data_IF_242137491204
#
_entry.id   IF_242137491204
#
_cell.length_a   1.000
_cell.length_b   1.000
_cell.length_c   1.000
_cell.angle_alpha   90.00
_cell.angle_beta   90.00
_cell.angle_gamma   90.00
#
_symmetry.space_group_name_H-M   'P 1'
#
loop_
_entity.id
_entity.type
_entity.pdbx_description
1 polymer ?
#
# COMPACT_ATOMS: atom_id res chain seq x y z
N UNK A 1 34.77 42.09 -31.13
CA UNK A 1 35.14 42.23 -32.66
C UNK A 1 34.10 40.93 -32.84
N UNK A 2 32.86 40.93 -33.57
CA UNK A 2 31.84 39.93 -33.47
C UNK A 2 32.24 38.96 -34.93
N UNK A 3 32.26 37.71 -34.93
CA UNK A 3 32.25 37.58 -36.15
C UNK A 3 31.00 36.06 -36.17
N UNK A 4 29.41 36.13 -36.34
CA UNK A 4 28.89 34.80 -36.69
C UNK A 4 29.18 34.71 -37.82
N UNK A 5 28.50 33.59 -38.11
CA UNK A 5 28.26 32.20 -39.60
C UNK A 5 27.38 31.75 -39.29
N UNK A 6 26.10 32.31 -40.68
CA UNK A 6 25.19 31.83 -41.26
C UNK A 6 25.68 31.02 -41.95
N UNK A 7 24.73 29.67 -41.97
CA UNK A 7 24.73 28.41 -42.59
C UNK A 7 23.39 28.52 -43.01
N UNK A 8 23.76 28.64 -44.36
CA UNK A 8 22.27 28.45 -45.82
C UNK A 8 21.20 27.42 -45.49
N UNK A 9 20.04 27.19 -45.72
CA UNK A 9 19.12 26.12 -45.75
C UNK A 9 19.08 25.69 -46.84
N UNK A 10 20.50 25.41 -48.08
CA UNK A 10 19.93 25.77 -49.25
C UNK A 10 20.42 24.22 -50.15
N UNK A 11 21.04 23.70 -49.27
CA UNK A 11 21.82 22.44 -50.50
C UNK A 11 21.16 20.63 -50.26
N UNK A 12 20.03 20.59 -49.54
CA UNK A 12 19.46 19.32 -49.16
C UNK A 12 17.95 19.16 -50.37
N UNK A 13 18.54 19.63 -51.34
CA UNK A 13 17.24 18.90 -52.09
C UNK A 13 17.69 19.05 -53.96
N UNK A 14 19.01 18.15 -53.71
CA UNK A 14 19.13 17.72 -55.59
C UNK A 14 20.04 16.32 -55.29
N UNK A 15 19.28 15.41 -54.71
CA UNK A 15 19.30 14.10 -54.64
C UNK A 15 18.63 12.99 -55.14
N UNK A 16 17.76 12.92 -55.72
CA UNK A 16 16.91 11.78 -56.20
C UNK A 16 15.94 11.70 -57.79
N UNK A 17 16.76 11.44 -58.11
CA UNK A 17 16.47 10.96 -59.95
C UNK A 17 17.70 10.29 -60.52
N UNK A 18 17.48 9.13 -60.20
CA UNK A 18 17.89 7.97 -61.53
C UNK A 18 17.74 6.53 -60.52
N UNK A 19 16.74 6.05 -61.29
CA UNK A 19 16.30 4.69 -61.61
C UNK A 19 16.89 3.19 -61.07
N UNK A 20 15.57 2.57 -60.66
CA UNK A 20 15.75 1.34 -59.88
C UNK A 20 14.12 0.68 -59.50
N UNK A 21 13.67 -0.06 -60.41
CA UNK A 21 12.42 -0.89 -60.12
C UNK A 21 12.99 -1.85 -59.60
N UNK A 22 13.00 -2.16 -58.12
CA UNK A 22 13.01 -3.07 -57.39
C UNK A 22 11.02 -3.16 -56.55
N UNK A 23 10.98 -4.77 -57.22
CA UNK A 23 10.12 -4.99 -56.39
C UNK A 23 9.40 -5.06 -55.08
N UNK A 24 8.65 -4.02 -54.88
CA UNK A 24 8.20 -4.05 -53.23
C UNK A 24 7.45 -5.12 -52.89
N UNK A 25 7.61 -6.17 -52.70
CA UNK A 25 7.09 -6.53 -51.46
C UNK A 25 6.24 -6.25 -50.26
N UNK A 26 5.04 -5.91 -50.70
CA UNK A 26 4.25 -4.91 -49.37
C UNK A 26 3.89 -6.02 -48.33
N UNK A 27 5.04 -5.32 -47.13
CA UNK A 27 5.20 -5.59 -45.54
C UNK A 27 4.33 -4.38 -45.74
N UNK A 28 2.63 -4.66 -45.44
CA UNK A 28 2.07 -3.68 -44.93
C UNK A 28 2.44 -3.18 -43.46
N UNK A 29 3.07 -1.99 -43.12
CA UNK A 29 3.44 -1.79 -42.00
C UNK A 29 2.06 -2.01 -41.13
N UNK A 30 2.19 -2.37 -40.59
CA UNK A 30 1.15 -2.26 -39.05
C UNK A 30 1.13 -1.50 -38.52
N UNK A 31 0.56 -0.43 -38.62
CA UNK A 31 -0.03 0.96 -37.78
C UNK A 31 0.88 0.74 -36.37
N UNK A 32 2.15 1.21 -36.08
CA UNK A 32 2.06 1.21 -35.05
C UNK A 32 1.18 1.83 -33.90
N UNK A 33 1.05 0.91 -33.23
CA UNK A 33 -0.40 1.28 -32.21
C UNK A 33 0.61 2.51 -31.16
N UNK A 34 -0.06 3.35 -31.09
CA UNK A 34 0.67 4.44 -29.52
C UNK A 34 0.44 3.39 -28.81
N UNK A 35 1.38 3.45 -28.01
CA UNK A 35 1.89 2.67 -26.89
C UNK A 35 0.75 3.49 -26.02
N UNK A 36 0.04 2.86 -25.47
CA UNK A 36 -1.39 2.91 -24.59
C UNK A 36 -0.26 2.85 -23.01
N UNK A 37 -0.48 4.45 -22.33
CA UNK A 37 0.09 4.04 -20.57
C UNK A 37 -1.24 4.70 -19.94
N UNK A 38 -1.11 3.36 -19.11
CA UNK A 38 -1.79 3.15 -17.95
C UNK A 38 -1.45 4.39 -16.86
N UNK A 39 -2.79 5.37 -16.31
CA UNK A 39 -2.41 5.83 -15.64
C UNK A 39 -2.40 5.60 -14.24
N UNK A 40 -1.95 5.62 -13.12
CA UNK A 40 -1.82 4.56 -11.94
C UNK A 40 -1.53 5.26 -10.83
N UNK A 41 -2.87 5.38 -10.16
CA UNK A 41 -2.52 6.18 -8.93
C UNK A 41 -2.17 5.47 -7.57
N UNK A 42 -0.54 5.95 -7.16
CA UNK A 42 -0.32 4.95 -5.78
C UNK A 42 -0.18 5.63 -4.58
N UNK A 43 -0.26 4.95 -3.43
CA UNK A 43 0.23 5.70 -2.08
C UNK A 43 1.41 5.35 -1.49
N UNK A 44 2.41 4.84 -2.98
CA UNK A 44 3.78 4.60 -2.72
C UNK A 44 4.29 3.20 -2.22
N UNK A 45 3.45 1.94 -2.61
CA UNK A 45 3.73 0.74 -2.05
C UNK A 45 4.07 -0.05 -3.35
N UNK A 46 3.04 0.39 -4.69
CA UNK A 46 3.29 -0.53 -5.80
C UNK A 46 4.16 0.00 -6.72
N UNK A 47 5.40 0.57 -6.52
CA UNK A 47 6.16 0.66 -7.30
C UNK A 47 7.56 -0.13 -7.05
N UNK A 48 7.60 -0.93 -8.43
CA UNK A 48 8.79 -2.16 -8.53
C UNK A 48 10.34 -0.96 -8.77
N UNK A 49 10.51 -0.14 -8.18
CA UNK A 49 11.28 0.98 -7.87
C UNK A 49 11.77 1.84 -9.45
N UNK A 50 11.03 1.59 -9.88
CA UNK A 50 10.66 2.54 -11.26
C UNK A 50 10.91 1.76 -12.77
N UNK A 51 10.93 0.43 -12.69
CA UNK A 51 11.43 -0.43 -13.57
C UNK A 51 9.94 -1.46 -13.66
N UNK A 52 9.44 -0.46 -14.83
CA UNK A 52 7.90 -1.07 -15.50
C UNK A 52 8.60 -1.79 -17.03
N UNK A 53 9.48 -2.14 -17.23
CA UNK A 53 9.85 -2.91 -18.49
C UNK A 53 9.58 -3.79 -18.70
N UNK A 54 9.23 -4.95 -17.86
CA UNK A 54 8.72 -6.50 -17.90
C UNK A 54 7.36 -6.28 -18.32
N UNK A 55 6.70 -4.89 -17.59
CA UNK A 55 5.22 -5.04 -18.01
C UNK A 55 4.44 -4.43 -19.17
N UNK A 56 5.52 -3.47 -19.59
CA UNK A 56 5.98 -2.80 -20.77
C UNK A 56 5.90 -3.84 -22.19
N UNK A 57 7.25 -4.64 -22.04
CA UNK A 57 7.45 -6.15 -22.57
C UNK A 57 5.91 -7.05 -22.45
N UNK A 58 5.67 -7.47 -21.66
CA UNK A 58 4.64 -8.35 -21.54
C UNK A 58 2.77 -7.82 -21.65
N UNK A 59 3.02 -6.91 -22.24
CA UNK A 59 1.71 -5.88 -22.64
C UNK A 59 1.77 -5.41 -24.05
N UNK A 60 2.77 -5.61 -24.74
CA UNK A 60 3.00 -5.66 -25.90
C UNK A 60 3.18 -4.02 -26.33
N UNK A 61 3.49 -3.15 -25.58
CA UNK A 61 4.60 -1.97 -25.45
C UNK A 61 3.96 -0.66 -24.48
N UNK A 62 2.79 -1.45 -23.59
CA UNK A 62 1.55 -0.48 -23.14
C UNK A 62 3.01 0.31 -21.53
N UNK A 63 2.82 1.61 -21.39
CA UNK A 63 3.46 1.50 -20.55
C UNK A 63 2.60 2.07 -19.09
N UNK A 64 3.17 3.03 -17.59
CA UNK A 64 2.85 3.22 -16.78
C UNK A 64 3.20 4.19 -16.29
N UNK A 65 2.20 5.00 -16.26
CA UNK A 65 2.41 6.78 -15.58
C UNK A 65 2.18 6.35 -14.28
N UNK A 66 2.51 6.30 -13.45
CA UNK A 66 2.65 6.46 -12.01
C UNK A 66 3.08 7.59 -11.35
N UNK A 67 1.48 8.06 -10.24
CA UNK A 67 1.75 9.50 -9.94
C UNK A 67 1.13 8.82 -8.22
N UNK A 68 2.40 9.43 -7.39
CA UNK A 68 1.78 9.21 -5.85
C UNK A 68 1.05 10.45 -5.15
N UNK A 69 0.09 9.36 -4.54
CA UNK A 69 -1.25 10.15 -4.32
C UNK A 69 -1.01 9.97 -2.31
N UNK A 70 -1.85 10.77 -1.37
CA UNK A 70 -1.70 10.37 -0.20
C UNK A 70 -2.92 9.61 0.53
N UNK A 71 -2.11 9.06 1.33
CA UNK A 71 -2.85 7.36 2.04
C UNK A 71 -3.67 7.63 2.83
N UNK A 72 -4.39 9.05 3.29
CA UNK A 72 -5.08 9.17 4.40
C UNK A 72 -6.80 8.92 3.53
N UNK A 73 -8.01 8.69 4.32
CA UNK A 73 -9.23 8.30 3.49
C UNK A 73 -9.60 9.70 2.63
N UNK A 74 -9.75 10.78 3.67
CA UNK A 74 -10.01 12.17 2.87
C UNK A 74 -9.17 12.78 1.33
N UNK A 75 -7.73 12.51 1.38
CA UNK A 75 -7.27 12.70 0.15
C UNK A 75 -7.58 11.38 -0.83
N UNK A 76 -7.66 10.09 -0.33
CA UNK A 76 -8.40 9.63 -1.94
C UNK A 76 -9.31 9.80 -1.93
N UNK A 77 -10.65 10.12 -1.52
CA UNK A 77 -11.77 10.80 -1.73
C UNK A 77 -11.40 11.63 -2.72
N UNK A 78 -10.46 12.98 -1.85
CA UNK A 78 -10.41 14.14 -3.26
C UNK A 78 -9.58 14.03 -4.04
N UNK A 79 -8.79 13.03 -4.63
CA UNK A 79 -7.98 12.57 -5.80
C UNK A 79 -9.10 12.80 -6.84
N UNK A 80 -9.92 11.39 -6.16
CA UNK A 80 -10.76 11.11 -7.54
C UNK A 80 -12.05 12.06 -7.72
N UNK A 81 -12.57 12.82 -6.33
CA UNK A 81 -14.01 13.55 -6.87
C UNK A 81 -13.47 15.25 -7.10
N UNK A 82 -12.68 15.73 -6.30
CA UNK A 82 -12.78 17.35 -6.43
C UNK A 82 -11.15 17.20 -7.59
N UNK A 83 -10.26 16.66 -7.46
CA UNK A 83 -8.93 16.57 -8.41
C UNK A 83 -9.02 15.76 -10.21
N UNK A 84 -10.73 15.45 -9.96
CA UNK A 84 -11.01 14.83 -11.01
C UNK A 84 -10.09 13.52 -11.76
N UNK A 85 -9.73 13.03 -10.71
CA UNK A 85 -9.02 11.84 -11.01
C UNK A 85 -10.02 10.63 -11.63
N UNK A 86 -11.32 11.04 -11.81
CA UNK A 86 -12.31 9.73 -12.72
C UNK A 86 -12.26 9.99 -14.15
N UNK A 87 -11.17 11.19 -14.48
CA UNK A 87 -11.08 11.60 -15.59
C UNK A 87 -9.42 11.06 -16.12
N UNK A 88 -8.56 10.90 -14.68
CA UNK A 88 -7.29 10.94 -15.43
C UNK A 88 -6.72 9.18 -15.07
N UNK A 89 -6.94 8.90 -14.15
CA UNK A 89 -6.39 7.32 -13.48
C UNK A 89 -7.50 6.09 -14.19
N UNK A 90 -6.55 5.38 -14.72
CA UNK A 90 -7.67 4.32 -14.57
C UNK A 90 -7.10 2.71 -13.49
N UNK A 91 -6.07 2.63 -12.92
CA UNK A 91 -6.02 2.18 -11.63
C UNK A 91 -5.80 3.38 -10.58
N UNK A 92 -6.43 2.90 -9.73
CA UNK A 92 -5.55 3.47 -7.97
C UNK A 92 -5.40 2.33 -6.98
N UNK A 93 -4.53 2.39 -6.58
CA UNK A 93 -3.80 1.03 -5.39
C UNK A 93 -4.19 1.92 -3.97
N UNK A 94 -4.62 1.47 -2.95
CA UNK A 94 -4.94 1.94 -2.10
C UNK A 94 -5.20 0.52 -1.19
N UNK A 95 -5.30 1.30 0.53
CA UNK A 95 -5.83 -0.24 1.50
C UNK A 95 -6.76 -0.21 1.06
N UNK A 96 -7.78 -1.72 1.82
CA UNK A 96 -8.78 -2.21 1.25
C UNK A 96 -9.76 -1.24 2.43
N UNK A 97 -10.76 -1.54 2.18
CA UNK A 97 -11.81 -0.58 2.59
C UNK A 97 -12.21 0.46 2.60
N UNK A 98 -11.52 1.16 1.96
CA UNK A 98 -11.59 2.42 0.53
C UNK A 98 -12.49 2.49 -0.35
N UNK A 99 -12.72 1.31 -0.89
CA UNK A 99 -13.50 0.60 -2.21
C UNK A 99 -15.18 0.69 -2.05
N UNK A 100 -15.29 1.36 -0.70
CA UNK A 100 -16.74 0.85 0.03
C UNK A 100 -17.15 2.53 -0.48
N UNK A 101 -16.66 3.40 0.14
CA UNK A 101 -17.38 4.90 -0.43
C UNK A 101 -16.94 5.35 -1.41
N UNK A 102 -15.81 5.07 -2.69
CA UNK A 102 -15.51 5.23 -3.76
C UNK A 102 -16.72 4.31 -4.91
N UNK A 103 -17.11 3.54 -4.39
CA UNK A 103 -18.31 2.23 -4.94
C UNK A 103 -19.34 3.08 -4.69
N UNK A 104 -20.02 3.61 -3.64
CA UNK A 104 -21.08 4.65 -2.95
C UNK A 104 -20.91 5.39 -3.99
N UNK A 105 -19.57 5.93 -4.58
CA UNK A 105 -19.71 7.58 -5.24
C UNK A 105 -19.93 7.01 -6.56
N UNK A 106 -19.99 6.06 -7.10
CA UNK A 106 -20.32 5.64 -8.72
C UNK A 106 -18.49 5.71 -8.96
N UNK A 107 -17.42 5.48 -8.61
CA UNK A 107 -16.30 6.43 -8.81
C UNK A 107 -14.87 4.84 -9.21
N UNK A 108 -15.35 3.60 -9.32
CA UNK A 108 -14.37 2.61 -9.66
C UNK A 108 -16.00 1.48 -9.84
N UNK A 109 -15.07 0.83 -10.65
CA UNK A 109 -15.94 -0.39 -11.33
C UNK A 109 -15.73 -1.92 -11.13
N UNK A 110 -16.66 -2.78 -10.86
CA UNK A 110 -16.28 -4.05 -10.09
C UNK A 110 -15.42 -4.65 -11.68
N UNK A 111 -14.74 -5.64 -10.83
CA UNK A 111 -13.20 -6.27 -11.25
C UNK A 111 -14.04 -7.48 -12.09
N UNK A 112 -13.96 -8.10 -13.32
CA UNK A 112 -14.27 -9.20 -14.23
C UNK A 112 -12.92 -9.99 -14.29
N UNK A 113 -12.59 -10.55 -13.18
CA UNK A 113 -11.56 -11.36 -12.87
C UNK A 113 -11.28 -12.80 -13.94
N UNK A 114 -12.19 -13.22 -15.03
CA UNK A 114 -11.94 -13.72 -15.74
C UNK A 114 -10.80 -13.07 -17.15
N UNK A 115 -10.81 -12.25 -16.76
CA UNK A 115 -9.33 -10.98 -17.52
C UNK A 115 -8.14 -10.96 -17.15
N UNK A 116 -8.40 -11.47 -15.64
CA UNK A 116 -6.75 -11.67 -14.64
C UNK A 116 -6.27 -13.46 -14.62
N UNK A 117 -5.39 -13.88 -15.87
CA UNK A 117 -5.44 -14.85 -15.28
C UNK A 117 -4.53 -15.66 -14.61
N UNK A 118 -3.90 -14.32 -13.94
CA UNK A 118 -2.95 -14.56 -12.06
C UNK A 118 -4.34 -15.13 -11.42
N UNK A 119 -5.16 -14.29 -11.22
CA UNK A 119 -6.29 -14.57 -10.05
C UNK A 119 -6.95 -16.11 -9.86
N UNK A 120 -6.90 -17.00 -10.78
CA UNK A 120 -7.15 -18.44 -10.10
C UNK A 120 -5.60 -19.03 -10.07
N UNK A 121 -4.33 -18.30 -9.73
CA UNK A 121 -3.17 -18.59 -8.92
C UNK A 121 -2.84 -18.15 -8.11
N UNK A 122 -3.49 -17.00 -7.60
CA UNK A 122 -3.70 -16.88 -6.05
C UNK A 122 -4.17 -17.43 -4.75
N UNK A 123 -3.66 -18.05 -4.06
CA UNK A 123 -4.08 -19.37 -3.32
C UNK A 123 -4.30 -17.60 -2.15
N UNK A 124 -3.44 -16.70 -1.80
CA UNK A 124 -4.01 -15.82 -1.31
C UNK A 124 -5.78 -15.06 -1.24
N UNK A 125 -5.89 -15.10 -2.10
CA UNK A 125 -7.21 -14.16 -2.44
C UNK A 125 -8.28 -15.43 -1.87
N UNK A 126 -7.98 -16.71 -2.07
CA UNK A 126 -9.14 -18.34 -2.01
C UNK A 126 -9.06 -18.37 0.10
N UNK A 127 -8.02 -17.67 0.42
CA UNK A 127 -7.68 -18.16 1.85
C UNK A 127 -7.92 -16.98 2.63
N UNK A 128 -7.56 -15.84 2.89
CA UNK A 128 -7.84 -15.10 2.79
C UNK A 128 -8.57 -13.56 2.56
N UNK A 129 -8.97 -13.90 1.66
CA UNK A 129 -9.76 -12.47 0.77
C UNK A 129 -11.13 -13.16 0.50
N UNK A 130 -11.42 -14.31 0.39
CA UNK A 130 -12.65 -14.75 -0.32
C UNK A 130 -13.94 -14.38 0.31
N UNK A 131 -14.99 -14.23 -0.37
CA UNK A 131 -16.47 -14.31 -0.07
C UNK A 131 -16.93 -14.77 1.67
N UNK A 132 -17.30 -14.22 2.14
CA UNK A 132 -17.67 -14.35 4.12
C UNK A 132 -16.71 -14.40 4.66
N UNK A 133 -15.45 -13.68 4.29
CA UNK A 133 -14.30 -13.74 5.18
C UNK A 133 -14.11 -11.94 5.32
N UNK A 134 -13.90 -11.90 6.75
CA UNK A 134 -13.39 -10.36 6.88
C UNK A 134 -12.83 -9.55 5.82
N UNK A 135 -11.78 -10.76 5.82
CA UNK A 135 -10.54 -10.09 4.37
C UNK A 135 -11.30 -9.85 3.44
N UNK A 136 -12.42 -9.68 3.16
CA UNK A 136 -13.00 -10.13 1.57
C UNK A 136 -13.63 -8.15 1.36
N UNK A 137 -13.67 -7.75 2.74
CA UNK A 137 -14.24 -6.32 2.73
C UNK A 137 -12.80 -5.28 2.84
N UNK A 138 -11.47 -5.93 2.02
CA UNK A 138 -10.23 -5.25 1.16
C UNK A 138 -10.51 -5.22 -0.37
N UNK A 139 -11.05 -5.87 -0.67
CA UNK A 139 -11.75 -6.50 -2.05
C UNK A 139 -12.34 -6.11 -2.64
N UNK A 140 -13.74 -6.76 -1.98
CA UNK A 140 -14.98 -6.95 -2.09
C UNK A 140 -15.92 -5.42 -1.80
N UNK A 141 -17.25 -5.31 -2.40
CA UNK A 141 -18.07 -5.12 -1.16
C UNK A 141 -19.76 -5.05 -2.26
N UNK A 142 -20.93 -5.20 -1.70
CA UNK A 142 -22.14 -5.74 -1.95
C UNK A 142 -22.44 -7.19 -2.59
N UNK A 143 -21.14 -7.84 -2.76
CA UNK A 143 -21.00 -9.55 -3.08
C UNK A 143 -20.51 -9.45 -4.88
N UNK A 144 -19.81 -8.10 -4.70
CA UNK A 144 -19.05 -7.52 -6.05
C UNK A 144 -17.64 -7.59 -5.93
N UNK A 145 -16.33 -8.52 -6.77
CA UNK A 145 -15.32 -7.46 -6.66
C UNK A 145 -14.78 -6.90 -7.20
N UNK A 146 -13.94 -5.74 -6.56
CA UNK A 146 -13.38 -4.50 -7.00
C UNK A 146 -11.81 -4.08 -7.53
N UNK A 147 -11.27 -5.24 -6.35
CA UNK A 147 -9.80 -5.19 -6.33
C UNK A 147 -8.92 -5.95 -6.49
N UNK A 148 -7.73 -5.65 -6.76
CA UNK A 148 -6.83 -6.89 -6.80
C UNK A 148 -6.38 -6.87 -6.11
N UNK A 149 -6.24 -7.94 -4.88
CA UNK A 149 -4.94 -7.35 -4.19
C UNK A 149 -3.16 -7.17 -4.14
N UNK A 150 -2.81 -6.14 -3.60
CA UNK A 150 -1.09 -6.04 -4.01
C UNK A 150 -0.53 -6.10 -3.13
N UNK A 151 -0.89 -6.05 -2.01
CA UNK A 151 -0.10 -6.33 -0.63
C UNK A 151 -1.01 -7.02 0.62
N UNK A 152 -0.60 -8.23 1.55
CA UNK A 152 -1.22 -8.74 2.89
C UNK A 152 -0.42 -8.16 3.98
N UNK A 153 -0.40 -7.74 5.02
CA UNK A 153 0.44 -7.56 6.26
C UNK A 153 -0.57 -7.75 7.54
N UNK A 154 -0.41 -7.86 8.58
CA UNK A 154 -0.59 -7.97 10.14
C UNK A 154 0.29 -6.70 10.64
N UNK A 155 0.27 -5.61 11.02
CA UNK A 155 1.03 -4.39 11.85
C UNK A 155 0.51 -4.65 13.10
N UNK A 156 1.59 -3.69 13.94
CA UNK A 156 1.96 -3.93 15.48
C UNK A 156 2.71 -2.90 15.98
N UNK A 157 3.58 -2.70 16.74
CA UNK A 157 4.57 -2.12 17.40
C UNK A 157 5.79 -2.57 17.49
N UNK A 158 6.75 -1.71 17.42
CA UNK A 158 8.49 -1.88 17.23
C UNK A 158 9.11 -1.07 18.33
N UNK A 159 9.66 -2.26 19.29
CA UNK A 159 10.36 -1.92 20.52
C UNK A 159 12.19 -1.72 20.35
N UNK A 160 13.05 -1.42 21.15
CA UNK A 160 14.06 -0.91 21.54
C UNK A 160 14.76 -2.11 22.56
N UNK A 161 15.23 -3.60 22.42
CA UNK A 161 15.47 -4.87 23.14
C UNK A 161 16.24 -3.96 24.60
N UNK A 162 16.98 -3.95 23.94
CA UNK A 162 18.26 -2.84 24.60
C UNK A 162 17.66 -1.85 26.27
N UNK A 163 16.82 -1.37 25.71
CA UNK A 163 15.99 -0.35 26.58
C UNK A 163 14.92 -1.14 27.38
N UNK A 164 14.68 -1.99 26.90
CA UNK A 164 13.08 -2.50 27.26
C UNK A 164 12.59 -3.80 27.32
N UNK A 165 13.93 -4.52 27.10
CA UNK A 165 13.32 -6.26 27.51
C UNK A 165 12.43 -6.47 26.08
N UNK A 166 12.07 -7.54 26.59
CA UNK A 166 10.93 -8.16 25.15
C UNK A 166 9.62 -7.75 25.51
N UNK A 167 8.23 -7.46 24.67
CA UNK A 167 7.58 -6.60 24.60
C UNK A 167 6.78 -7.44 23.91
N UNK A 168 5.52 -8.52 24.65
CA UNK A 168 4.89 -9.02 23.84
C UNK A 168 3.44 -8.25 23.47
N UNK A 169 2.62 -7.25 23.85
CA UNK A 169 1.30 -6.72 23.84
C UNK A 169 1.16 -4.71 23.86
N UNK A 170 0.27 -4.45 22.97
CA UNK A 170 0.12 -2.98 23.05
C UNK A 170 -0.12 -2.30 24.24
N UNK A 171 -0.09 -2.66 25.26
CA UNK A 171 0.36 -1.87 26.58
C UNK A 171 1.36 -1.14 27.06
N UNK A 172 2.62 -2.07 25.98
CA UNK A 172 3.87 -1.23 26.09
C UNK A 172 3.35 0.28 25.62
N UNK A 173 2.54 0.62 25.04
CA UNK A 173 2.52 1.73 24.53
C UNK A 173 1.77 2.79 25.46
N UNK A 174 1.23 1.87 26.41
CA UNK A 174 0.66 3.19 27.75
C UNK A 174 1.63 2.95 28.96
N UNK A 175 2.38 2.10 28.96
CA UNK A 175 2.88 1.54 30.12
C UNK A 175 3.72 2.85 30.45
N UNK A 176 3.65 3.68 31.99
CA UNK A 176 4.06 4.68 32.25
C UNK A 176 5.81 4.53 32.25
N UNK A 177 6.36 3.03 32.58
CA UNK A 177 8.03 2.90 32.53
C UNK A 177 8.62 3.55 31.04
N UNK A 178 7.51 3.93 29.82
CA UNK A 178 7.91 4.32 28.84
C UNK A 178 7.36 5.65 28.24
N UNK A 179 6.94 6.27 29.36
CA UNK A 179 6.76 7.83 29.26
C UNK A 179 7.98 8.78 28.99
N UNK A 180 7.13 9.66 27.55
CA UNK A 180 8.01 10.07 26.93
C UNK A 180 8.58 9.52 25.88
N UNK A 181 8.72 8.35 25.69
CA UNK A 181 9.29 7.46 24.87
C UNK A 181 8.67 6.30 24.25
N UNK A 182 7.51 7.30 23.83
CA UNK A 182 6.24 6.57 22.78
C UNK A 182 6.12 7.31 21.92
N UNK A 183 5.74 7.18 20.76
CA UNK A 183 5.16 8.01 19.31
C UNK A 183 3.84 6.42 19.46
N UNK A 184 2.84 7.39 18.54
CA UNK A 184 2.00 6.80 17.45
C UNK A 184 1.92 7.32 16.56
N UNK A 185 0.96 6.76 15.30
CA UNK A 185 0.75 6.96 14.19
C UNK A 185 -0.29 7.94 14.18
N UNK A 186 -0.46 9.09 13.52
CA UNK A 186 -1.27 10.26 13.75
C UNK A 186 -2.49 9.53 12.54
N UNK A 187 -3.23 8.56 12.65
CA UNK A 187 -4.30 7.83 12.42
C UNK A 187 -4.71 6.97 13.02
N UNK A 188 -6.21 7.42 13.13
CA UNK A 188 -7.03 6.71 13.95
C UNK A 188 -7.65 5.20 13.29
N UNK A 189 -7.40 5.02 12.29
CA UNK A 189 -7.28 3.75 11.48
C UNK A 189 -6.45 2.98 11.63
N UNK A 190 -4.98 3.25 12.43
CA UNK A 190 -4.27 2.31 12.84
C UNK A 190 -3.79 2.23 14.42
N UNK A 191 -3.14 3.57 14.93
CA UNK A 191 -3.22 3.86 16.24
C UNK A 191 -4.24 3.23 17.16
N UNK A 192 -5.61 4.35 16.81
CA UNK A 192 -6.97 3.98 17.33
C UNK A 192 -7.51 2.32 17.74
N UNK A 193 -7.66 2.13 16.29
CA UNK A 193 -7.50 0.51 16.18
C UNK A 193 -6.92 -0.75 17.05
N UNK A 194 -5.70 -0.26 17.08
CA UNK A 194 -4.81 -0.96 18.15
C UNK A 194 -4.90 -0.81 19.51
N UNK A 195 -5.38 0.71 19.67
CA UNK A 195 -5.76 1.04 21.21
C UNK A 195 -6.48 0.42 21.44
N UNK A 196 -8.34 0.24 20.67
CA UNK A 196 -9.41 -0.06 21.01
C UNK A 196 -8.96 -1.80 21.44
N UNK A 197 -8.30 -2.19 20.65
CA UNK A 197 -8.22 -3.91 20.90
C UNK A 197 -7.29 -4.46 21.84
N UNK A 198 -6.08 -3.44 22.49
CA UNK A 198 -5.54 -3.43 23.70
C UNK A 198 -6.52 -3.17 24.46
N UNK A 199 -7.64 -2.19 24.61
CA UNK A 199 -8.65 -1.91 25.89
C UNK A 199 -9.41 -3.10 25.74
N UNK A 200 -9.91 -3.28 25.00
CA UNK A 200 -10.79 -4.85 25.10
C UNK A 200 -9.90 -5.75 25.44
N UNK A 201 -9.09 -6.06 25.09
CA UNK A 201 -8.10 -7.54 25.82
C UNK A 201 -7.71 -7.79 26.98
N UNK A 202 -7.56 -6.11 27.63
CA UNK A 202 -6.92 -5.99 28.78
C UNK A 202 -7.88 -5.76 30.09
N UNK A 203 -9.89 -5.61 29.11
CA UNK A 203 -10.92 -5.43 29.59
C UNK A 203 -10.99 -4.12 30.34
N UNK A 204 -10.27 -3.27 30.08
CA UNK A 204 -10.00 -1.58 30.64
C UNK A 204 -11.48 -0.89 29.97
N UNK A 205 -12.07 -1.42 28.70
CA UNK A 205 -13.30 -1.23 28.31
C UNK A 205 -13.81 -1.99 27.70
N UNK A 206 -15.42 -2.01 27.38
CA UNK A 206 -16.25 -2.77 26.76
C UNK A 206 -16.28 -2.77 25.05
N UNK A 207 -15.78 -3.56 24.50
CA UNK A 207 -15.51 -3.04 23.38
C UNK A 207 -15.87 -4.57 22.50
N UNK A 208 -17.21 -4.23 21.37
CA UNK A 208 -17.40 -4.89 20.26
C UNK A 208 -16.26 -5.68 19.51
N UNK A 209 -16.21 -4.42 18.41
CA UNK A 209 -15.32 -4.76 17.05
C UNK A 209 -14.59 -3.90 17.45
N UNK A 210 -13.07 -3.78 17.69
CA UNK A 210 -12.10 -2.48 17.65
C UNK A 210 -12.01 -2.44 16.41
N UNK A 211 -11.97 -2.90 15.14
CA UNK A 211 -11.82 -2.32 14.05
C UNK A 211 -13.07 -1.06 13.23
N UNK A 212 -14.73 -1.31 14.19
CA UNK A 212 -15.99 -0.77 13.38
C UNK A 212 -16.47 -0.60 15.36
N UNK A 213 -15.94 0.35 15.54
CA UNK A 213 -16.53 0.91 17.03
C UNK A 213 -17.75 2.04 16.77
N UNK A 214 -18.60 1.66 17.22
CA UNK A 214 -19.54 2.45 17.99
C UNK A 214 -19.56 4.06 18.41
N UNK A 215 -20.08 4.80 18.43
CA UNK A 215 -19.70 6.35 18.70
C UNK A 215 -19.27 6.29 20.57
N UNK A 216 -19.65 5.52 20.92
CA UNK A 216 -19.68 5.64 22.94
C UNK A 216 -18.15 5.05 22.73
N UNK A 217 -17.68 3.92 21.75
CA UNK A 217 -16.47 3.27 21.99
C UNK A 217 -15.34 4.10 21.78
N UNK A 218 -15.52 4.75 20.41
CA UNK A 218 -14.75 5.66 20.11
C UNK A 218 -14.47 6.65 20.78
N UNK A 219 -15.58 7.42 21.69
CA UNK A 219 -15.52 8.51 22.81
C UNK A 219 -14.18 7.88 24.10
N UNK A 220 -14.59 6.52 24.27
CA UNK A 220 -13.88 5.86 24.87
C UNK A 220 -12.34 5.78 25.12
N UNK A 221 -12.44 5.13 23.97
CA UNK A 221 -10.52 4.89 23.34
C UNK A 221 -10.02 6.17 23.28
N UNK A 222 -10.59 7.28 22.62
CA UNK A 222 -10.11 8.65 22.83
C UNK A 222 -9.55 9.29 24.14
N UNK A 223 -11.06 9.13 24.73
CA UNK A 223 -10.59 9.39 26.59
C UNK A 223 -9.59 8.86 27.01
N UNK A 224 -9.14 7.82 26.92
CA UNK A 224 -8.23 7.04 27.14
C UNK A 224 -6.72 7.46 26.54
N UNK A 225 -6.46 7.70 25.66
CA UNK A 225 -5.76 8.47 24.69
C UNK A 225 -5.47 9.49 25.35
N UNK A 226 -6.51 10.56 25.52
CA UNK A 226 -6.29 12.00 25.81
C UNK A 226 -5.34 12.14 27.44
N UNK A 227 -5.92 10.86 28.13
CA UNK A 227 -5.72 11.18 29.47
C UNK A 227 -4.03 10.60 29.51
N UNK A 228 -3.74 9.10 28.51
CA UNK A 228 -2.48 9.10 28.16
C UNK A 228 -1.37 10.12 27.92
N UNK A 229 -2.22 11.30 26.99
CA UNK A 229 -1.85 12.04 26.02
C UNK A 229 -1.15 13.24 27.89
N UNK A 230 -2.10 13.78 28.20
CA UNK A 230 -2.19 14.52 29.58
C UNK A 230 -1.13 14.09 30.89
N UNK A 231 -1.19 12.31 30.71
CA UNK A 231 0.43 12.18 31.78
C UNK A 231 1.87 12.56 30.92
N UNK A 232 1.79 12.71 29.93
CA UNK A 232 3.35 13.17 28.82
C UNK A 232 3.47 11.77 28.64
N UNK A 233 2.92 10.53 28.03
CA UNK A 233 3.10 9.20 27.92
C UNK A 233 3.82 9.20 26.43
N UNK A 234 3.15 10.21 25.76
CA UNK A 234 3.83 10.25 24.44
C UNK A 234 4.82 11.53 23.93
N UNK A 235 5.99 10.84 23.49
CA UNK A 235 7.00 11.74 22.49
C UNK A 235 6.26 12.59 21.45
N UNK A 236 5.80 11.77 20.73
CA UNK A 236 4.80 12.62 19.49
C UNK A 236 3.98 11.88 18.90
N UNK A 237 3.16 12.39 17.47
CA UNK A 237 2.46 11.93 16.88
C UNK A 237 3.51 11.73 15.44
N UNK A 238 3.49 10.82 14.78
CA UNK A 238 4.09 10.96 13.37
C UNK A 238 3.38 10.84 12.36
N UNK A 239 3.79 11.11 10.94
CA UNK A 239 3.09 11.23 9.64
C UNK A 239 3.23 10.65 8.49
N UNK A 240 4.81 10.84 8.70
CA UNK A 240 5.57 9.61 7.50
C UNK A 240 6.36 8.98 8.36
N UNK A 241 6.94 8.04 6.73
CA UNK A 241 7.71 6.86 6.95
C UNK A 241 8.90 7.15 7.77
N UNK A 242 9.87 8.44 7.13
CA UNK A 242 10.66 8.84 7.36
C UNK A 242 11.03 9.05 8.96
N UNK A 243 9.79 10.43 9.30
CA UNK A 243 9.50 10.34 10.61
C UNK A 243 9.72 9.42 11.70
N UNK A 244 9.10 8.41 11.51
CA UNK A 244 8.91 7.04 12.20
C UNK A 244 10.33 6.07 12.25
N UNK A 245 10.99 6.04 11.08
CA UNK A 245 12.19 5.57 11.08
C UNK A 245 13.16 6.56 12.09
N UNK A 246 13.37 7.85 11.74
CA UNK A 246 14.02 8.71 12.28
C UNK A 246 13.87 8.33 13.58
N UNK A 247 12.99 8.62 14.55
CA UNK A 247 12.51 8.37 15.60
C UNK A 247 12.94 6.93 16.49
N UNK A 248 13.02 6.01 15.40
CA UNK A 248 13.63 4.83 16.15
C UNK A 248 15.46 4.90 15.98
N UNK A 249 15.56 5.28 14.86
CA UNK A 249 17.30 5.61 14.44
C UNK A 249 18.02 6.64 15.73
N UNK A 250 17.38 7.83 15.88
CA UNK A 250 17.70 8.80 16.66
C UNK A 250 17.71 7.83 18.44
N UNK A 251 17.51 6.90 18.06
CA UNK A 251 16.68 6.07 19.71
C UNK A 251 15.66 6.93 20.18
N UNK A 252 15.42 8.25 19.98
CA UNK A 252 14.42 8.88 20.70
C UNK A 252 13.04 8.39 21.37
N UNK A 253 12.46 7.71 20.62
CA UNK A 253 11.22 6.55 21.24
C UNK A 253 11.85 5.41 21.68
N UNK A 254 11.46 4.60 22.49
CA UNK A 254 11.92 3.18 22.82
C UNK A 254 10.82 2.04 22.49
N UNK A 255 9.61 2.76 22.33
CA UNK A 255 8.38 1.64 21.88
C UNK A 255 7.66 2.83 20.93
N UNK A 256 7.39 2.65 19.15
CA UNK A 256 6.84 2.63 18.66
C UNK A 256 5.71 2.00 17.28
N UNK A 257 4.59 2.65 17.85
CA UNK A 257 3.40 2.04 16.79
C UNK A 257 4.07 2.91 15.36
N UNK A 258 4.16 1.58 14.75
CA UNK A 258 4.78 1.52 13.47
C UNK A 258 4.57 0.28 12.34
N UNK A 259 4.86 -0.03 10.76
CA UNK A 259 4.61 -0.19 9.96
C UNK A 259 6.19 -1.07 10.14
N UNK A 260 5.96 -2.65 10.11
CA UNK A 260 7.11 -3.28 9.90
C UNK A 260 8.28 -3.45 8.84
N UNK A 261 8.28 -2.48 7.46
CA UNK A 261 9.38 -2.01 6.62
C UNK A 261 10.13 -0.84 7.53
N UNK A 262 9.24 0.13 8.44
CA UNK A 262 10.43 0.89 9.09
C UNK A 262 11.35 -0.10 10.26
N UNK A 263 11.04 -1.13 10.69
CA UNK A 263 11.77 -1.84 11.61
C UNK A 263 13.33 -2.24 10.75
N UNK A 264 13.00 -2.69 9.39
CA UNK A 264 14.19 -3.32 8.54
C UNK A 264 14.57 -1.86 8.53
N UNK A 265 13.65 -0.59 8.03
CA UNK A 265 15.29 0.62 7.65
C UNK A 265 15.96 0.66 8.79
N UNK A 266 14.91 1.01 9.85
CA UNK A 266 16.13 0.81 11.40
C UNK A 266 17.49 -0.62 11.81
N UNK A 267 17.23 -1.22 11.42
CA UNK A 267 17.75 -2.40 11.27
C UNK A 267 19.11 -2.03 10.44
N UNK A 268 18.40 -2.02 9.48
CA UNK A 268 19.52 -1.39 8.18
C UNK A 268 20.22 -0.49 8.30
N UNK A 269 20.06 0.52 9.16
CA UNK A 269 21.02 1.46 9.73
C UNK A 269 21.76 0.90 11.15
N UNK A 270 21.55 -0.02 11.50
CA UNK A 270 22.65 -0.85 13.01
C UNK A 270 21.72 -0.49 14.19
N UNK A 271 20.68 -0.30 13.99
CA UNK A 271 19.70 -0.04 15.02
C UNK A 271 19.24 -1.35 15.07
N UNK A 272 19.28 -1.95 16.50
CA UNK A 272 18.53 -3.65 17.23
C UNK A 272 16.94 -3.30 17.37
N UNK A 273 15.95 -3.29 16.94
CA UNK A 273 15.07 -2.93 17.03
C UNK A 273 14.16 -3.92 16.44
N UNK A 274 12.81 -4.60 17.32
CA UNK A 274 12.05 -5.86 17.18
C UNK A 274 10.68 -5.38 16.77
N UNK A 275 10.23 -6.13 15.63
CA UNK A 275 8.76 -6.06 15.40
C UNK A 275 8.05 -7.24 16.52
N UNK A 276 7.34 -6.47 17.18
CA UNK A 276 6.48 -7.00 18.08
C UNK A 276 5.65 -7.82 17.48
N UNK A 277 5.37 -9.24 18.41
CA UNK A 277 4.34 -10.45 17.94
C UNK A 277 3.17 -10.00 19.68
N UNK A 278 2.52 -9.00 19.09
CA UNK A 278 1.60 -9.09 20.37
C UNK A 278 0.40 -10.10 20.74
N UNK A 279 0.20 -10.00 21.90
CA UNK A 279 -0.45 -11.52 22.81
C UNK A 279 -2.04 -11.44 21.84
N UNK A 280 -2.11 -9.61 22.21
CA UNK A 280 -3.77 -9.79 21.57
C UNK A 280 -3.98 -9.99 20.01
N UNK A 281 -3.08 -9.93 19.39
CA UNK A 281 -3.40 -10.40 17.58
C UNK A 281 -2.36 -8.92 17.14
N UNK A 282 -2.62 -9.04 15.93
CA UNK A 282 -2.14 -7.93 14.90
C UNK A 282 -3.64 -7.19 14.13
N UNK A 283 -3.35 -6.15 13.99
CA UNK A 283 -4.26 -5.56 13.01
C UNK A 283 -3.81 -5.70 11.40
N UNK A 284 -4.60 -6.86 11.05
CA UNK A 284 -4.51 -7.53 9.45
C UNK A 284 -4.97 -6.23 8.58
N UNK A 285 -4.56 -6.48 7.90
CA UNK A 285 -5.06 -5.68 6.24
C UNK A 285 -4.15 -6.26 4.91
N UNK A 286 -4.78 -5.74 3.87
CA UNK A 286 -4.51 -5.54 2.64
C UNK A 286 -4.75 -3.95 1.63
N UNK A 287 -3.55 -4.16 0.50
CA UNK A 287 -3.74 -3.59 -0.60
C UNK A 287 -4.47 -3.40 -1.36
N UNK A 288 -5.16 -3.27 -2.47
CA UNK A 288 -5.37 -3.96 -3.50
C UNK A 288 -5.80 -2.94 -4.51
N UNK A 289 -5.24 -2.70 -5.56
CA UNK A 289 -5.68 -2.29 -6.86
C UNK A 289 -7.41 -2.09 -7.65
N UNK A 290 -7.70 -1.13 -7.78
CA UNK A 290 -9.32 -0.38 -8.13
C UNK A 290 -9.57 -0.23 -9.80
N UNK A 291 -9.87 -0.69 -10.36
CA UNK A 291 -10.23 0.30 -12.00
C UNK A 291 -11.16 1.19 -11.65
N UNK A 292 -10.64 2.36 -11.84
CA UNK A 292 -10.85 4.09 -11.87
C UNK A 292 -12.33 4.18 -12.65
N UNK A 293 -13.59 4.10 -12.87
CA UNK A 293 -14.77 4.68 -13.59
C UNK A 293 -14.36 5.90 -14.30
N UNK A 294 -13.55 5.51 -15.49
CA UNK A 294 -12.68 6.59 -16.30
C UNK A 294 -13.89 6.99 -17.65
N UNK A 295 -14.41 7.63 -17.98
CA UNK A 295 -15.17 7.82 -19.14
C UNK A 295 -14.01 8.37 -20.27
N UNK A 296 -13.52 8.59 -19.70
CA UNK A 296 -12.09 9.20 -21.10
C UNK A 296 -11.14 7.69 -21.68
N UNK A 297 -11.33 6.83 -20.58
CA UNK A 297 -10.38 5.35 -21.20
C UNK A 297 -10.94 5.14 -22.35
N UNK A 298 -10.01 4.58 -23.21
CA UNK A 298 -10.15 4.37 -24.47
C UNK A 298 -9.72 2.57 -24.07
N UNK A 299 -10.61 1.81 -25.24
CA UNK A 299 -10.78 0.40 -25.15
C UNK A 299 -9.05 -0.33 -25.36
N UNK A 300 -8.30 0.47 -25.69
CA UNK A 300 -6.74 -0.07 -25.30
C UNK A 300 -5.90 0.09 -24.26
N UNK A 301 -6.72 1.08 -23.42
CA UNK A 301 -6.00 1.93 -22.23
C UNK A 301 -7.18 0.71 -20.96
N UNK A 302 -7.58 0.49 -21.51
CA UNK A 302 -8.90 -0.23 -20.83
C UNK A 302 -8.27 -1.63 -20.40
N UNK A 303 -7.77 -2.38 -22.02
CA UNK A 303 -7.04 -3.86 -21.94
C UNK A 303 -5.76 -3.80 -21.05
N UNK A 304 -5.01 -2.69 -21.59
CA UNK A 304 -3.42 -2.52 -21.16
C UNK A 304 -3.96 -2.46 -18.96
N UNK A 305 -4.91 -1.69 -18.52
CA UNK A 305 -4.77 -1.56 -17.32
C UNK A 305 -5.24 -3.43 -16.82
N UNK A 306 -5.99 -3.91 -17.17
CA UNK A 306 -6.22 -5.28 -17.05
C UNK A 306 -5.07 -6.24 -16.98
N UNK A 307 -4.38 -5.84 -18.35
CA UNK A 307 -2.51 -6.57 -18.00
C UNK A 307 -1.70 -6.32 -17.18
N UNK A 308 -2.11 -4.80 -16.68
CA UNK A 308 -1.26 -4.25 -15.49
C UNK A 308 -1.96 -5.19 -14.29
N UNK A 309 -3.40 -5.50 -13.85
CA UNK A 309 -3.69 -5.80 -12.93
C UNK A 309 -3.17 -7.62 -12.57
N UNK A 310 -3.35 -8.54 -14.15
CA UNK A 310 -2.76 -9.34 -14.06
C UNK A 310 -1.29 -9.56 -13.37
N UNK A 311 -0.50 -9.09 -14.45
CA UNK A 311 1.24 -8.77 -13.97
C UNK A 311 1.54 -7.91 -12.65
N UNK A 312 0.60 -7.78 -11.59
CA UNK A 312 0.98 -7.40 -10.64
C UNK A 312 0.37 -8.48 -9.78
N UNK A 313 0.06 -9.42 -10.05
CA UNK A 313 -0.46 -11.06 -9.48
C UNK A 313 0.47 -12.08 -9.92
N UNK A 314 1.24 -11.52 -10.89
CA UNK A 314 2.95 -12.33 -11.33
C UNK A 314 3.81 -12.41 -10.31
N UNK A 315 4.49 -13.11 -10.51
CA UNK A 315 5.76 -13.69 -9.49
C UNK A 315 7.25 -12.78 -9.48
N UNK A 316 7.42 -12.18 -10.33
CA UNK A 316 8.79 -11.34 -10.46
C UNK A 316 7.50 -9.45 -9.80
N UNK A 317 6.48 -9.38 -10.24
CA UNK A 317 6.16 -7.97 -9.69
C UNK A 317 6.08 -8.32 -7.91
N UNK A 318 5.39 -9.06 -7.17
CA UNK A 318 5.29 -10.21 -5.91
C UNK A 318 6.66 -10.09 -5.83
N UNK A 319 7.73 -10.58 -6.36
CA UNK A 319 8.97 -10.81 -5.75
C UNK A 319 9.91 -9.66 -5.52
N UNK A 320 9.54 -8.30 -6.76
CA UNK A 320 10.23 -7.21 -6.44
C UNK A 320 9.88 -6.08 -5.05
N UNK A 321 8.51 -6.41 -4.82
CA UNK A 321 7.82 -5.53 -4.21
C UNK A 321 8.05 -6.09 -2.89
N UNK A 322 7.62 -7.51 -2.72
CA UNK A 322 8.33 -8.00 -1.48
C UNK A 322 9.42 -7.33 -0.86
N UNK A 323 10.74 -8.06 -1.80
CA UNK A 323 11.73 -7.60 -1.67
C UNK A 323 11.93 -5.91 -1.36
N UNK A 324 11.24 -4.58 -1.78
CA UNK A 324 11.73 -3.57 -2.01
C UNK A 324 11.14 -3.03 -0.67
N UNK A 325 9.54 -3.83 -0.31
CA UNK A 325 8.77 -2.89 0.85
C UNK A 325 8.79 -3.55 1.70
N UNK A 326 8.85 -5.26 2.16
CA UNK A 326 8.69 -6.15 2.83
C UNK A 326 7.42 -6.66 3.29
N UNK A 327 6.72 -6.48 2.25
CA UNK A 327 5.27 -6.71 2.14
C UNK A 327 4.69 -8.15 1.69
N UNK A 328 3.98 -9.21 2.02
CA UNK A 328 3.74 -10.04 1.32
C UNK A 328 2.32 -10.06 0.49
N UNK A 329 2.96 -10.32 -0.57
CA UNK A 329 2.48 -9.95 -2.17
C UNK A 329 1.37 -11.27 -2.33
N UNK A 330 2.05 -11.78 -3.28
CA UNK A 330 1.31 -12.97 -3.77
C UNK A 330 1.64 -14.53 -3.76
N UNK A 331 1.32 -15.55 -3.99
CA UNK A 331 1.76 -16.76 -3.85
C UNK A 331 3.07 -17.58 -4.81
N UNK A 332 2.71 -16.75 -5.60
CA UNK A 332 4.08 -16.94 -6.75
C UNK A 332 5.71 -16.37 -6.37
N UNK A 333 5.47 -15.22 -5.47
CA UNK A 333 6.65 -14.28 -5.64
C UNK A 333 7.85 -15.11 -5.09
N UNK A 334 7.51 -16.21 -3.58
CA UNK A 334 8.73 -16.69 -3.25
C UNK A 334 9.38 -17.59 -4.00
N UNK A 335 8.52 -18.59 -4.79
CA UNK A 335 9.10 -19.22 -5.86
C UNK A 335 9.59 -18.77 -7.15
N UNK A 336 9.17 -17.54 -7.85
CA UNK A 336 9.83 -17.16 -8.63
C UNK A 336 11.14 -16.45 -8.29
N UNK A 337 11.41 -15.84 -7.01
CA UNK A 337 12.72 -15.52 -6.65
C UNK A 337 13.79 -16.53 -6.24
N UNK A 338 13.05 -17.67 -6.38
CA UNK A 338 14.21 -18.50 -6.11
C UNK A 338 14.25 -19.33 -7.55
N UNK A 339 13.45 -19.12 -7.86
CA UNK A 339 14.36 -19.36 -9.69
C UNK A 339 14.64 -18.76 -10.47
N UNK A 340 15.14 -17.73 -10.31
CA UNK A 340 15.45 -16.41 -11.18
C UNK A 340 16.63 -16.10 -10.37
N UNK A 341 17.57 -16.99 -10.43
CA UNK A 341 19.05 -16.22 -9.45
C UNK A 341 19.89 -14.81 -10.14
N UNK A 342 19.73 -15.02 -11.05
CA UNK A 342 20.11 -13.90 -12.18
C UNK A 342 19.61 -12.27 -11.50
N UNK A 343 18.23 -12.17 -11.09
CA UNK A 343 17.69 -11.43 -10.80
C UNK A 343 17.42 -11.45 -9.12
N UNK A 344 17.15 -12.31 -8.73
CA UNK A 344 17.19 -12.53 -6.98
C UNK A 344 18.37 -13.51 -6.66
N UNK A 345 19.48 -12.90 -6.23
CA UNK A 345 20.26 -13.19 -5.58
C UNK A 345 19.90 -14.14 -4.57
N UNK A 346 21.11 -15.43 -4.27
CA UNK A 346 20.12 -16.21 -3.07
C UNK A 346 19.66 -15.54 -1.77
N UNK A 347 20.35 -14.24 -1.49
CA UNK A 347 19.81 -13.38 -0.31
C UNK A 347 18.83 -12.22 -0.18
N UNK A 348 18.60 -12.10 -1.28
CA UNK A 348 17.45 -11.56 -1.52
C UNK A 348 16.27 -12.50 -1.76
N UNK A 349 16.49 -14.03 -2.64
CA UNK A 349 15.21 -14.50 -2.79
C UNK A 349 15.37 -15.48 -0.90
N UNK A 350 15.93 -15.23 -0.29
CA UNK A 350 15.76 -15.48 0.93
C UNK A 350 14.70 -14.66 1.90
N UNK A 351 15.47 -13.72 1.67
CA UNK A 351 14.37 -12.69 2.49
C UNK A 351 12.63 -12.52 1.82
N UNK A 352 12.59 -12.41 0.03
CA UNK A 352 11.46 -12.89 0.10
C UNK A 352 10.97 -14.07 0.50
N UNK A 353 11.07 -15.13 0.48
CA UNK A 353 10.67 -16.08 1.46
C UNK A 353 10.53 -16.05 3.15
N UNK A 354 11.52 -15.67 3.20
CA UNK A 354 11.44 -14.98 4.91
C UNK A 354 9.93 -13.82 5.38
N UNK A 355 10.14 -12.86 4.48
CA UNK A 355 8.74 -12.11 4.73
C UNK A 355 7.54 -12.59 4.55
N UNK A 356 7.22 -13.32 3.31
CA UNK A 356 6.22 -14.50 3.05
C UNK A 356 5.53 -15.11 4.39
N UNK A 357 6.90 -16.02 4.66
CA UNK A 357 6.24 -17.06 5.71
C UNK A 357 6.46 -16.28 7.13
N UNK A 358 6.75 -14.61 7.13
CA UNK A 358 6.78 -14.20 8.78
C UNK A 358 5.14 -13.56 8.29
N UNK A 359 4.94 -12.34 7.57
CA UNK A 359 3.25 -12.26 7.23
C UNK A 359 2.81 -13.85 7.09
N UNK A 360 2.58 -14.57 7.16
CA UNK A 360 1.71 -15.94 7.01
C UNK A 360 1.53 -16.59 8.57
N UNK A 361 2.41 -15.92 9.66
CA UNK A 361 2.24 -16.32 10.26
C UNK A 361 1.77 -15.85 11.35
N UNK A 362 1.59 -14.93 11.22
CA UNK A 362 0.80 -13.08 11.30
C UNK A 362 -0.91 -13.04 11.12
N UNK A 363 -1.13 -13.86 10.14
CA UNK A 363 -2.55 -14.29 9.53
C UNK A 363 -2.44 -15.56 10.43
N UNK A 364 -1.82 -16.60 10.84
CA UNK A 364 -1.97 -17.62 11.77
C UNK A 364 -2.46 -17.84 13.00
N UNK A 365 -1.66 -17.14 13.89
CA UNK A 365 -1.53 -15.89 14.82
C UNK A 365 -3.02 -15.54 15.01
N UNK A 366 -3.67 -14.58 13.60
CA UNK A 366 -4.77 -13.87 13.87
C UNK A 366 -4.89 -12.51 14.37
N UNK A 367 -5.70 -11.62 14.60
CA UNK A 367 -6.13 -10.64 14.65
C UNK A 367 -6.90 -9.79 14.46
N UNK A 368 -7.66 -8.83 14.25
CA UNK A 368 -8.64 -7.81 13.57
C UNK A 368 -8.19 -7.35 12.52
N UNK A 369 -8.91 -7.33 11.80
CA UNK A 369 -9.35 -7.23 10.53
C UNK A 369 -8.92 -5.37 10.36
N UNK A 370 -8.18 -4.78 9.64
CA UNK A 370 -8.37 -3.03 9.98
C UNK A 370 -9.47 -2.74 9.23
N UNK A 371 -10.74 -1.72 9.35
CA UNK A 371 -11.48 -1.20 8.71
C UNK A 371 -11.20 0.63 8.42
N UNK A 372 -10.83 0.93 7.44
CA UNK A 372 -10.17 2.13 7.06
C UNK A 372 -11.75 3.23 6.68
N UNK A 373 -12.24 2.66 6.43
CA UNK A 373 -14.02 3.23 6.53
C UNK A 373 -14.56 2.63 7.32
N UNK A 374 -14.83 3.00 8.65
CA UNK A 374 -16.00 2.56 9.72
C UNK A 374 -17.56 3.00 9.42
N UNK A 375 -18.16 2.30 9.91
CA UNK A 375 -19.25 3.02 9.77
C UNK A 375 -19.80 4.57 10.12
N UNK A 376 -18.93 4.08 11.48
CA UNK A 376 -19.04 6.32 11.86
C UNK A 376 -17.66 6.63 12.10
N UNK A 377 -17.58 6.68 10.64
CA UNK A 377 -16.09 7.69 10.15
C UNK A 377 -16.11 9.34 10.56
N UNK A 378 -17.05 9.72 10.46
CA UNK A 378 -16.86 11.13 11.35
C UNK A 378 -16.75 11.49 12.58
N UNK A 379 -17.54 10.85 13.33
CA UNK A 379 -17.28 10.13 14.40
C UNK A 379 -15.58 10.09 14.80
N UNK A 380 -15.37 8.78 14.07
CA UNK A 380 -13.69 8.82 14.44
C UNK A 380 -12.59 10.26 14.22
N UNK A 381 -13.28 11.15 12.59
CA UNK A 381 -12.39 12.33 12.24
C UNK A 381 -12.77 13.01 13.47
N UNK A 382 -14.23 13.66 14.00
CA UNK A 382 -14.45 14.32 15.44
C UNK A 382 -13.22 13.86 16.30
N UNK A 383 -14.18 12.99 17.14
CA UNK A 383 -12.66 12.71 18.13
C UNK A 383 -11.26 12.16 17.90
N UNK A 384 -10.81 11.94 16.54
CA UNK A 384 -9.41 11.97 16.70
C UNK A 384 -8.93 13.04 16.67
N UNK A 385 -9.54 14.19 15.98
CA UNK A 385 -9.46 15.97 15.93
C UNK A 385 -9.05 16.47 17.64
N UNK A 386 -10.18 16.39 18.14
CA UNK A 386 -10.52 16.34 19.62
C UNK A 386 -9.18 15.96 20.70
N UNK A 387 -8.22 14.42 20.25
CA UNK A 387 -7.15 13.74 20.51
C UNK A 387 -5.38 14.58 20.34
N UNK A 388 -5.97 15.02 19.28
CA UNK A 388 -5.18 15.77 18.77
C UNK A 388 -4.96 17.29 19.20
N UNK A 389 -5.77 17.81 19.72
CA UNK A 389 -6.05 19.21 20.54
C UNK A 389 -6.32 19.37 21.67
N UNK A 390 -5.93 18.13 22.63
CA UNK A 390 -5.94 18.02 23.95
C UNK A 390 -4.31 18.45 24.32
N UNK A 391 -4.01 18.95 25.62
CA UNK A 391 -2.73 19.06 25.90
C UNK A 391 -1.63 18.07 26.11
N UNK A 392 -0.64 18.52 25.97
CA UNK A 392 0.08 17.26 26.11
C UNK A 392 1.14 17.72 27.93
N UNK A 393 1.07 16.95 28.23
CA UNK A 393 1.65 16.92 30.09
C UNK A 393 3.42 17.42 29.80
#
# INVERSE_FOLDING_TARGET
MMHGIHIARRDALKAALYGGTALALGMAARPAVSAEAVNFADIGVGDPGGDWSRYTRASGGASVNLVSIGNGPSAILNVLIAGGGTKTYDIINIVGGMQKPLVDNDLIEPIETGRIPNWAKDSYVAEYLKPGTPGFDFIGYMGKIYGVPTVLQGDSFAFLPEATGQLDSYGALFDPKWKGFVALEDNYTTAGQKTALYLKESKQATIGDPANLTPGEVKAVVDFLIEKKKEGQFRTLWSSFEQAVNLLVSKEVKVLDCWEPMVFVAKSKGIDAVYAAPKEGYLLWAMAAYIVKNPARTAGRGKAAYELLDFMLGGWYGAKITELRGYMTNPLAPTYAKEHPDEFPADKAQRVAAIDAGVKKKFEKGGTWQQRWPINVETYEAEWARFKAAPGG
#
